data_IF_063538959433
#
_entry.id   IF_063538959433
#
_cell.length_a   1.000
_cell.length_b   1.000
_cell.length_c   1.000
_cell.angle_alpha   90.00
_cell.angle_beta   90.00
_cell.angle_gamma   90.00
#
_symmetry.space_group_name_H-M   'P 1'
#
loop_
_entity.id
_entity.type
_entity.pdbx_description
1 polymer ?
#
# COMPACT_ATOMS: atom_id res chain seq x y z
N UNK A 1 -11.13 20.80 -11.38
CA UNK A 1 -11.17 19.46 -10.47
C UNK A 1 -12.66 20.74 -9.92
N UNK A 2 -13.14 20.86 -9.31
CA UNK A 2 -14.48 21.06 -8.21
C UNK A 2 -13.46 21.24 -6.70
N UNK A 3 -14.42 22.21 -6.33
CA UNK A 3 -13.36 22.52 -4.92
C UNK A 3 -13.51 21.15 -3.82
N UNK A 4 -14.73 20.70 -3.69
CA UNK A 4 -14.56 19.48 -3.02
C UNK A 4 -13.48 18.76 -3.39
N UNK A 5 -13.28 18.13 -4.23
CA UNK A 5 -11.75 17.41 -5.20
C UNK A 5 -10.48 17.45 -4.60
N UNK A 6 -10.70 19.20 -5.09
CA UNK A 6 -9.06 19.96 -4.49
C UNK A 6 -8.66 19.55 -3.09
N UNK A 7 -10.02 19.67 -2.16
CA UNK A 7 -10.15 19.85 -0.65
C UNK A 7 -9.49 18.25 -0.36
N UNK A 8 -10.10 17.51 -0.87
CA UNK A 8 -9.48 15.95 -0.53
C UNK A 8 -8.17 15.83 -1.25
N UNK A 9 -7.82 16.42 -2.21
CA UNK A 9 -6.17 15.93 -3.05
C UNK A 9 -4.79 16.25 -2.20
N UNK A 10 -5.37 17.79 -1.60
CA UNK A 10 -4.65 18.61 -0.42
C UNK A 10 -4.91 17.68 1.05
N UNK A 11 -5.63 17.56 1.32
CA UNK A 11 -5.59 16.81 2.36
C UNK A 11 -4.81 15.52 2.32
N UNK A 12 -5.29 14.74 1.45
CA UNK A 12 -4.26 13.61 0.70
C UNK A 12 -3.26 13.69 1.04
N UNK A 13 -2.38 14.67 0.22
CA UNK A 13 -0.81 15.40 0.45
C UNK A 13 -0.44 15.21 1.70
N UNK A 14 -1.24 16.13 2.70
CA UNK A 14 -0.94 16.23 3.91
C UNK A 14 -0.93 15.39 5.07
N UNK A 15 -1.92 14.22 4.86
CA UNK A 15 -2.14 13.38 5.60
C UNK A 15 -1.05 12.68 5.07
N UNK A 16 -0.73 12.16 3.99
CA UNK A 16 0.30 11.46 3.43
C UNK A 16 1.93 11.34 4.07
N UNK A 17 1.90 12.74 4.00
CA UNK A 17 3.58 13.55 4.72
C UNK A 17 3.37 13.87 6.17
N UNK A 18 2.48 14.47 6.42
CA UNK A 18 2.69 14.69 8.04
C UNK A 18 1.94 13.79 8.82
N UNK A 19 1.24 12.30 8.64
CA UNK A 19 0.20 11.60 9.51
C UNK A 19 -1.28 12.67 9.48
N UNK A 20 -2.04 11.85 9.87
CA UNK A 20 -3.40 12.54 10.11
C UNK A 20 -3.22 13.37 11.10
N UNK A 21 -3.09 12.83 12.53
CA UNK A 21 -3.05 13.87 13.73
C UNK A 21 -2.49 14.81 13.92
N UNK A 22 -1.63 15.32 13.33
CA UNK A 22 -1.10 16.39 13.32
C UNK A 22 -1.44 17.57 11.89
N UNK A 23 -2.48 17.04 10.89
CA UNK A 23 -3.09 17.89 10.36
C UNK A 23 -4.49 18.33 10.49
N UNK A 24 -4.29 19.82 10.73
CA UNK A 24 -5.87 19.98 11.42
C UNK A 24 -6.77 20.69 10.21
N UNK A 25 -7.62 21.11 10.26
CA UNK A 25 -8.69 21.68 9.55
C UNK A 25 -8.25 22.90 8.63
N UNK A 26 -7.77 24.06 9.86
CA UNK A 26 -7.28 24.67 9.57
C UNK A 26 -5.90 24.96 8.77
N UNK A 27 -5.23 23.93 8.99
CA UNK A 27 -3.93 23.55 7.62
C UNK A 27 -4.16 23.46 6.43
N UNK A 28 -5.20 22.52 6.49
CA UNK A 28 -5.56 22.13 5.02
C UNK A 28 -6.37 23.76 4.53
N UNK A 29 -7.05 24.16 5.37
CA UNK A 29 -7.63 25.73 4.73
C UNK A 29 -6.69 26.37 3.97
N UNK A 30 -5.80 26.65 5.10
CA UNK A 30 -4.88 27.95 4.69
C UNK A 30 -4.19 27.18 3.90
N UNK A 31 -3.45 25.90 3.15
CA UNK A 31 -2.91 25.47 2.14
C UNK A 31 -3.63 25.69 0.66
N UNK A 32 -4.58 26.03 0.66
CA UNK A 32 -5.51 25.96 -0.13
C UNK A 32 -5.61 27.21 -0.50
N UNK A 33 -6.01 28.36 0.32
CA UNK A 33 -5.60 30.12 0.48
C UNK A 33 -7.52 29.91 0.51
N UNK A 34 -8.40 29.50 1.87
CA UNK A 34 -9.40 29.30 1.57
C UNK A 34 -9.38 29.25 3.03
N UNK A 35 -11.09 30.05 3.08
CA UNK A 35 -11.82 29.92 4.69
C UNK A 35 -11.76 28.57 5.35
N UNK A 36 -11.61 28.39 6.71
CA UNK A 36 -12.21 27.51 7.44
C UNK A 36 -13.66 26.90 7.05
N UNK A 37 -15.00 27.96 7.10
CA UNK A 37 -15.69 27.79 6.95
C UNK A 37 -16.22 27.22 5.40
N UNK A 38 -15.26 27.94 4.21
CA UNK A 38 -15.54 27.31 3.09
C UNK A 38 -15.30 25.38 3.14
N UNK A 39 -14.10 24.83 3.85
CA UNK A 39 -14.29 24.03 4.07
C UNK A 39 -15.00 22.91 4.49
N UNK A 40 -15.74 23.35 6.09
CA UNK A 40 -16.37 22.75 6.27
C UNK A 40 -18.23 22.47 5.53
N UNK A 41 -18.37 23.69 4.30
CA UNK A 41 -19.33 23.38 3.32
C UNK A 41 -19.11 22.05 2.79
N UNK A 42 -18.25 21.67 2.38
CA UNK A 42 -17.51 20.09 2.15
C UNK A 42 -17.69 19.34 2.93
N UNK A 43 -17.00 19.31 3.53
CA UNK A 43 -17.08 18.10 4.81
C UNK A 43 -17.07 18.27 6.19
N UNK A 44 -18.33 18.04 6.78
CA UNK A 44 -18.46 18.93 7.81
C UNK A 44 -17.60 18.55 9.43
N UNK A 45 -16.61 17.42 8.94
CA UNK A 45 -15.92 17.48 9.86
C UNK A 45 -14.79 16.58 9.32
N UNK A 46 -13.36 16.29 10.02
CA UNK A 46 -12.09 16.10 9.85
C UNK A 46 -12.58 14.52 9.34
N UNK A 47 -13.48 13.84 10.21
CA UNK A 47 -13.57 12.43 10.37
C UNK A 47 -14.02 12.10 8.86
N UNK A 48 -15.38 12.89 8.16
CA UNK A 48 -15.94 12.94 6.91
C UNK A 48 -14.45 13.08 5.48
N UNK A 49 -13.66 14.02 6.15
CA UNK A 49 -12.52 14.38 4.73
C UNK A 49 -11.51 12.71 4.78
N UNK A 50 -11.16 12.55 6.06
CA UNK A 50 -10.20 11.31 6.18
C UNK A 50 -11.06 10.48 5.34
N UNK A 51 -12.26 9.73 6.00
CA UNK A 51 -13.21 9.20 5.01
C UNK A 51 -12.96 9.11 3.41
N UNK A 52 -13.25 10.22 3.30
CA UNK A 52 -13.10 10.41 1.46
C UNK A 52 -11.69 10.35 1.25
N UNK A 53 -10.65 10.80 1.71
CA UNK A 53 -9.44 10.58 1.31
C UNK A 53 -9.15 9.11 1.25
N UNK A 54 -9.49 8.45 2.09
CA UNK A 54 -9.04 6.74 2.30
C UNK A 54 -9.77 6.47 1.64
N UNK A 55 -11.25 6.47 1.06
CA UNK A 55 -11.90 5.56 0.05
C UNK A 55 -11.55 5.78 -1.33
N UNK A 56 -10.92 7.05 -1.46
CA UNK A 56 -10.51 7.46 -2.86
C UNK A 56 -9.50 6.75 -2.55
N UNK A 57 -8.05 6.61 -2.18
CA UNK A 57 -6.93 6.14 -2.27
C UNK A 57 -6.77 4.31 -2.11
N UNK A 58 -7.86 3.62 -1.67
CA UNK A 58 -7.74 2.37 -1.75
C UNK A 58 -8.26 2.07 -2.74
N UNK A 59 -9.58 2.89 -3.02
CA UNK A 59 -9.90 2.54 -4.67
C UNK A 59 -9.15 2.74 -6.02
N UNK A 60 -7.97 3.70 -5.68
CA UNK A 60 -6.88 4.03 -6.58
C UNK A 60 -5.92 2.53 -6.39
N UNK A 61 -5.73 2.18 -4.87
CA UNK A 61 -4.90 1.06 -4.77
C UNK A 61 -5.28 -0.30 -5.35
N UNK A 62 -7.12 -0.26 -5.50
CA UNK A 62 -7.39 -1.47 -6.28
C UNK A 62 -7.16 -1.83 -7.51
N UNK A 63 -7.52 -0.23 -8.02
CA UNK A 63 -7.11 -0.12 -9.48
C UNK A 63 -5.41 -0.48 -10.21
N UNK A 64 -4.80 -0.11 -9.37
CA UNK A 64 -3.05 -0.17 -9.23
C UNK A 64 -2.50 -1.57 -9.23
N UNK A 65 -3.66 -2.72 -8.13
CA UNK A 65 -3.25 -4.33 -8.07
C UNK A 65 -3.84 -4.36 -9.48
N UNK A 66 -5.03 -4.59 -10.06
CA UNK A 66 -5.48 -5.30 -11.33
C UNK A 66 -4.83 -4.66 -12.27
N UNK A 67 -4.57 -3.39 -12.16
CA UNK A 67 -3.65 -3.35 -13.55
C UNK A 67 -1.85 -3.92 -13.50
N UNK A 68 -1.40 -4.12 -12.42
CA UNK A 68 -0.20 -4.68 -12.06
C UNK A 68 -0.38 -6.54 -12.57
N UNK A 69 -1.84 -7.38 -12.07
CA UNK A 69 -2.09 -8.53 -12.53
C UNK A 69 -2.48 -8.62 -13.95
N UNK A 70 -2.75 -7.71 -14.83
CA UNK A 70 -3.15 -7.95 -16.21
C UNK A 70 -2.04 -7.44 -17.04
N UNK A 71 -1.00 -6.61 -16.86
CA UNK A 71 0.60 -6.34 -17.03
C UNK A 71 1.33 -7.33 -16.80
N UNK A 72 1.30 -8.02 -15.64
CA UNK A 72 2.12 -9.06 -15.35
C UNK A 72 2.19 -10.22 -16.92
N UNK A 73 3.73 -10.17 -16.88
CA UNK A 73 4.07 -12.03 -17.83
C UNK A 73 4.10 -13.17 -17.15
N UNK A 74 3.93 -13.03 -15.79
CA UNK A 74 3.44 -13.95 -14.41
C UNK A 74 3.36 -13.67 -13.51
N UNK A 75 2.75 -14.69 -12.36
CA UNK A 75 2.93 -13.93 -10.95
C UNK A 75 4.03 -13.65 -10.43
N UNK A 76 5.36 -14.27 -11.03
CA UNK A 76 6.87 -13.44 -10.06
C UNK A 76 6.32 -12.31 -10.75
N UNK A 77 6.38 -11.99 -11.90
CA UNK A 77 6.43 -10.54 -12.38
C UNK A 77 5.27 -9.48 -11.96
N UNK A 78 4.02 -9.96 -11.50
CA UNK A 78 2.82 -9.46 -11.12
C UNK A 78 3.82 -8.77 -9.54
N UNK A 79 4.43 -9.70 -8.84
CA UNK A 79 4.81 -9.47 -7.14
C UNK A 79 5.70 -8.16 -7.36
N UNK A 80 6.59 -8.30 -8.89
CA UNK A 80 7.44 -7.23 -8.93
C UNK A 80 7.33 -6.03 -8.95
N UNK A 81 6.41 -5.99 -10.18
CA UNK A 81 5.27 -4.43 -10.40
C UNK A 81 4.85 -4.28 -9.18
N UNK A 82 3.83 -4.71 -8.12
CA UNK A 82 3.85 -4.57 -7.27
C UNK A 82 4.60 -3.80 -6.32
N UNK A 83 5.81 -4.63 -5.92
CA UNK A 83 6.67 -4.17 -5.28
C UNK A 83 6.89 -3.01 -5.24
N UNK A 84 7.47 -2.40 -6.83
CA UNK A 84 8.19 -1.28 -7.34
C UNK A 84 6.83 0.06 -6.89
N UNK A 85 5.75 -0.65 -7.21
CA UNK A 85 4.62 0.67 -6.67
C UNK A 85 4.84 1.16 -5.05
N UNK A 86 4.60 -0.17 -4.54
CA UNK A 86 4.63 -0.12 -3.65
C UNK A 86 5.90 1.05 -2.42
N UNK A 87 6.77 0.57 -2.71
CA UNK A 87 8.24 0.84 -2.50
C UNK A 87 7.84 2.42 -2.80
N UNK A 88 7.53 3.54 -3.57
CA UNK A 88 7.49 4.48 -4.35
C UNK A 88 6.44 4.99 -3.31
N UNK A 89 5.61 5.11 -3.18
CA UNK A 89 4.54 5.22 -2.20
C UNK A 89 4.63 4.77 -0.97
N UNK A 90 5.41 3.88 -0.43
CA UNK A 90 5.36 3.51 1.45
C UNK A 90 6.92 4.86 1.44
N UNK A 91 7.21 5.18 0.45
CA UNK A 91 8.69 6.00 0.83
C UNK A 91 8.36 7.64 0.87
N UNK A 92 7.15 8.24 0.21
CA UNK A 92 6.47 9.47 0.68
C UNK A 92 5.65 9.02 2.20
N UNK A 93 5.15 7.73 2.52
CA UNK A 93 4.18 7.43 3.39
C UNK A 93 4.68 8.08 4.47
N UNK A 94 4.02 8.08 5.87
CA UNK A 94 4.20 9.02 7.06
C UNK A 94 3.47 7.22 7.88
N UNK A 95 4.66 6.57 8.29
CA UNK A 95 4.24 5.45 9.20
C UNK A 95 3.35 5.65 10.04
N UNK A 96 3.30 6.75 10.80
CA UNK A 96 1.96 7.12 11.88
C UNK A 96 0.56 6.59 11.10
N UNK A 97 0.06 6.59 9.49
CA UNK A 97 -1.08 6.86 9.21
C UNK A 97 -2.31 5.52 9.49
N UNK A 98 -1.61 5.21 9.44
CA UNK A 98 -2.53 3.47 9.74
C UNK A 98 -2.52 3.37 11.27
N UNK A 99 -1.57 3.68 12.22
CA UNK A 99 -1.92 3.59 13.70
C UNK A 99 -2.58 4.63 13.70
N UNK A 100 -2.80 6.15 13.03
CA UNK A 100 -3.71 7.19 13.62
C UNK A 100 -5.42 6.88 12.87
N UNK A 101 -5.22 6.49 11.76
CA UNK A 101 -6.69 5.65 11.16
C UNK A 101 -7.74 4.54 12.54
N UNK A 102 -6.20 4.01 12.79
CA UNK A 102 -7.05 2.49 13.87
C UNK A 102 -7.22 3.26 15.17
N UNK A 103 -6.73 4.28 15.80
CA UNK A 103 -6.88 4.88 16.79
C UNK A 103 -7.64 5.83 17.25
N UNK A 104 -7.85 6.73 15.96
CA UNK A 104 -8.78 7.95 15.91
C UNK A 104 -9.96 7.78 14.96
N UNK A 105 -9.71 6.76 13.61
CA UNK A 105 -10.69 7.08 12.87
C UNK A 105 -11.36 5.39 12.58
N UNK A 106 -11.63 5.05 13.55
CA UNK A 106 -12.12 3.49 13.64
C UNK A 106 -13.15 2.92 12.40
N UNK A 107 -14.19 3.83 11.67
CA UNK A 107 -14.66 3.61 10.77
C UNK A 107 -14.01 3.55 9.47
N UNK A 108 -13.35 4.54 9.02
CA UNK A 108 -12.34 4.27 8.04
C UNK A 108 -11.34 3.31 8.33
N UNK A 109 -10.76 3.16 9.27
CA UNK A 109 -10.49 1.66 9.41
C UNK A 109 -10.65 0.27 9.19
N UNK A 110 -11.47 0.22 9.76
CA UNK A 110 -12.69 -0.98 8.88
C UNK A 110 -12.93 -1.19 7.63
N UNK A 111 -13.24 0.31 6.74
CA UNK A 111 -13.27 0.20 5.37
C UNK A 111 -11.85 -0.65 4.83
N UNK A 112 -10.36 0.17 5.48
CA UNK A 112 -9.22 -0.28 5.03
C UNK A 112 -9.01 -2.21 5.18
N UNK A 113 -9.68 -2.48 6.71
CA UNK A 113 -9.54 -3.77 7.02
C UNK A 113 -10.20 -4.78 6.22
N UNK A 114 -11.86 -4.15 5.57
CA UNK A 114 -12.79 -5.37 4.51
C UNK A 114 -11.66 -5.34 3.35
N UNK A 115 -10.95 -4.05 3.09
CA UNK A 115 -10.37 -3.93 1.71
C UNK A 115 -9.21 -4.97 1.79
N UNK A 116 -8.14 -4.94 3.03
CA UNK A 116 -7.74 -5.89 3.31
C UNK A 116 -8.06 -7.86 3.20
N UNK A 117 -9.29 -8.03 3.98
CA UNK A 117 -9.82 -9.49 3.95
C UNK A 117 -10.41 -9.89 2.86
N UNK A 118 -11.05 -8.60 1.76
CA UNK A 118 -11.30 -9.35 0.77
C UNK A 118 -10.40 -8.83 -0.37
N UNK A 119 -10.11 -7.73 -1.06
CA UNK A 119 -9.79 -7.97 -2.05
C UNK A 119 -8.05 -8.34 -1.67
N UNK A 120 -7.23 -7.83 -0.98
CA UNK A 120 -5.75 -8.13 -0.95
C UNK A 120 -6.18 -9.78 -0.83
N UNK A 121 -6.87 -10.38 -0.18
CA UNK A 121 -7.06 -11.13 0.00
C UNK A 121 -6.90 -12.81 -0.83
N UNK A 122 -8.17 -11.98 -1.80
CA UNK A 122 -8.18 -12.81 -3.26
C UNK A 122 -6.97 -12.26 -4.35
N UNK A 123 -6.49 -11.52 -4.37
CA UNK A 123 -5.55 -10.98 -4.79
C UNK A 123 -4.41 -11.96 -4.81
N UNK A 124 -4.07 -11.86 -3.17
CA UNK A 124 -2.63 -12.72 -3.22
C UNK A 124 -2.65 -14.22 -3.56
N UNK A 125 -4.20 -14.62 -3.34
CA UNK A 125 -4.68 -15.95 -3.29
C UNK A 125 -4.70 -16.65 -4.86
N UNK A 126 -5.01 -15.91 -5.60
CA UNK A 126 -4.87 -15.50 -7.22
C UNK A 126 -3.50 -16.21 -7.88
N UNK A 127 -2.71 -15.05 -7.00
CA UNK A 127 -1.06 -15.05 -7.51
C UNK A 127 -0.41 -16.32 -6.81
N UNK A 128 -0.73 -16.95 -6.00
CA UNK A 128 -0.08 -18.14 -5.50
C UNK A 128 -0.63 -19.28 -6.52
N UNK A 129 -2.04 -19.62 -7.06
CA UNK A 129 -2.66 -20.43 -7.47
C UNK A 129 -1.52 -20.41 -8.84
N UNK A 130 -1.89 -18.92 -9.63
CA UNK A 130 -1.34 -19.07 -10.97
C UNK A 130 -0.03 -19.03 -11.16
N UNK A 131 0.76 -18.27 -10.07
CA UNK A 131 2.22 -18.93 -9.72
C UNK A 131 2.56 -20.50 -9.71
N UNK A 132 1.82 -21.61 -9.13
CA UNK A 132 2.04 -23.03 -9.29
C UNK A 132 1.40 -23.52 -10.61
N UNK A 133 0.46 -22.75 -10.92
CA UNK A 133 0.34 -23.37 -13.11
C UNK A 133 1.05 -23.11 -13.73
N UNK A 134 1.83 -21.76 -13.39
CA UNK A 134 3.20 -21.33 -14.13
C UNK A 134 4.60 -22.48 -14.17
N UNK A 135 4.13 -22.84 -13.09
CA UNK A 135 5.46 -24.00 -12.15
C UNK A 135 6.67 -22.80 -11.80
N UNK A 136 6.39 -21.73 -11.42
CA UNK A 136 7.21 -20.80 -11.14
C UNK A 136 6.99 -20.51 -9.47
N UNK A 137 6.03 -20.83 -9.04
CA UNK A 137 5.88 -21.88 -6.82
C UNK A 137 5.61 -23.12 -6.75
N UNK A 138 6.23 -23.40 -5.95
CA UNK A 138 6.21 -24.95 -5.66
C UNK A 138 4.76 -25.62 -5.53
N UNK A 139 4.36 -26.81 -5.85
CA UNK A 139 3.54 -27.13 -5.90
C UNK A 139 2.84 -27.37 -4.61
N UNK A 140 3.79 -27.75 -3.21
CA UNK A 140 3.57 -28.40 -2.03
C UNK A 140 3.06 -27.15 -1.33
N UNK A 141 2.89 -25.81 -1.70
CA UNK A 141 2.75 -24.64 -0.82
C UNK A 141 1.57 -24.85 -0.65
N UNK A 142 0.45 -24.33 1.38
CA UNK A 142 -0.11 -24.55 1.71
C UNK A 142 -0.77 -23.22 1.35
N UNK A 143 -1.67 -22.99 0.22
CA UNK A 143 -2.15 -21.67 -0.10
C UNK A 143 -2.19 -21.06 0.87
N UNK A 144 -3.70 -21.25 1.24
CA UNK A 144 -4.47 -20.87 2.78
C UNK A 144 -3.69 -20.29 3.96
N UNK A 145 -2.70 -20.93 4.02
CA UNK A 145 -1.90 -20.16 5.00
C UNK A 145 -1.10 -19.21 4.81
N UNK A 146 -0.20 -19.68 3.72
CA UNK A 146 0.60 -18.54 2.84
C UNK A 146 -0.31 -16.87 2.65
N UNK A 147 -1.84 -16.76 1.95
CA UNK A 147 -2.50 -15.97 1.86
C UNK A 147 -2.37 -15.44 3.40
N UNK A 148 -3.08 -15.94 4.30
CA UNK A 148 -2.84 -15.71 5.72
C UNK A 148 -2.06 -14.65 5.99
N UNK A 149 -0.65 -15.53 6.39
CA UNK A 149 0.60 -14.99 6.31
C UNK A 149 0.95 -13.80 5.50
N UNK A 150 0.52 -13.71 4.64
CA UNK A 150 0.66 -12.75 3.77
C UNK A 150 0.40 -10.99 4.13
N UNK A 151 -1.51 -11.40 4.24
CA UNK A 151 -2.05 -10.35 4.55
C UNK A 151 -1.51 -9.69 6.02
N UNK A 152 -0.86 -10.39 7.05
CA UNK A 152 -0.30 -10.14 8.14
C UNK A 152 0.94 -9.76 8.36
N UNK A 153 1.83 -10.13 7.48
CA UNK A 153 3.16 -9.77 7.45
C UNK A 153 3.03 -8.53 6.55
N UNK A 154 2.39 -8.00 5.78
CA UNK A 154 2.21 -6.78 5.08
C UNK A 154 2.00 -5.20 5.80
N UNK A 155 1.60 -5.67 6.90
CA UNK A 155 0.88 -4.74 8.11
C UNK A 155 1.73 -5.00 8.99
N UNK A 156 3.05 -5.40 9.32
CA UNK A 156 4.11 -5.22 9.86
C UNK A 156 4.87 -4.03 10.24
N UNK A 157 5.36 -3.57 8.95
CA UNK A 157 6.02 -2.72 8.68
C UNK A 157 5.28 -1.06 9.30
N UNK A 158 4.06 -1.61 9.47
CA UNK A 158 3.42 -0.39 9.99
C UNK A 158 3.09 -0.55 11.90
N UNK A 159 3.59 -1.33 12.16
CA UNK A 159 3.63 -1.32 14.02
C UNK A 159 5.07 -0.73 14.19
N UNK A 160 4.20 0.37 14.62
CA UNK A 160 5.72 1.76 15.06
C UNK A 160 6.32 1.02 16.52
N UNK A 161 6.20 0.01 17.15
CA UNK A 161 6.67 -0.55 18.48
C UNK A 161 7.91 -1.66 17.76
N UNK A 162 7.20 -2.12 16.80
CA UNK A 162 8.25 -2.88 16.06
C UNK A 162 9.47 -2.68 15.34
N UNK A 163 9.03 -1.57 14.64
CA UNK A 163 10.12 -0.84 13.52
C UNK A 163 9.82 0.88 14.12
N UNK A 164 10.58 1.09 14.76
CA UNK A 164 10.32 2.78 15.06
C UNK A 164 10.63 3.95 14.26
N UNK A 165 9.47 4.71 13.88
CA UNK A 165 10.17 5.87 12.72
C UNK A 165 11.20 6.70 12.94
N UNK A 166 12.10 6.50 12.16
CA UNK A 166 13.40 7.16 12.26
C UNK A 166 14.92 6.49 12.48
N UNK A 167 14.36 4.98 12.98
CA UNK A 167 15.34 3.92 12.95
C UNK A 167 15.09 3.24 11.14
N UNK A 168 14.34 2.76 11.17
CA UNK A 168 13.80 2.24 9.92
C UNK A 168 12.66 2.83 8.86
N UNK A 169 13.15 2.35 7.73
CA UNK A 169 12.08 3.23 6.54
C UNK A 169 10.84 2.32 5.93
N UNK A 170 9.83 2.79 6.21
CA UNK A 170 8.49 2.12 5.31
C UNK A 170 8.77 1.52 4.22
N UNK A 171 8.91 1.77 3.44
CA UNK A 171 9.20 1.51 2.07
C UNK A 171 10.21 0.27 2.24
N UNK A 172 11.46 0.37 2.79
CA UNK A 172 12.49 -0.51 2.61
C UNK A 172 12.04 -1.45 3.29
N UNK A 173 11.36 -1.40 4.70
CA UNK A 173 11.03 -2.75 5.45
C UNK A 173 10.24 -3.56 4.72
N UNK A 174 9.10 -3.15 4.05
CA UNK A 174 8.35 -3.65 3.23
C UNK A 174 8.38 -4.73 2.28
N UNK A 175 10.02 -3.99 1.50
CA UNK A 175 10.23 -4.43 0.50
C UNK A 175 11.19 -5.76 0.96
N UNK A 176 11.81 -5.65 2.02
CA UNK A 176 12.32 -7.03 2.83
C UNK A 176 11.83 -8.01 2.94
N UNK A 177 10.50 -7.61 3.62
CA UNK A 177 9.68 -8.44 3.94
C UNK A 177 8.87 -9.20 2.96
N UNK A 178 8.42 -8.59 1.85
CA UNK A 178 8.05 -8.48 0.39
C UNK A 178 8.97 -9.97 -0.21
N UNK A 179 9.98 -9.12 -0.08
CA UNK A 179 11.10 -10.45 -0.89
C UNK A 179 11.41 -11.97 -0.32
N UNK A 180 11.16 -11.49 1.15
CA UNK A 180 11.55 -12.97 1.92
C UNK A 180 10.53 -14.05 1.50
N UNK A 181 9.41 -12.89 1.27
CA UNK A 181 8.47 -13.79 0.92
C UNK A 181 8.26 -14.33 -0.33
N UNK A 182 8.04 -13.60 -1.00
CA UNK A 182 8.50 -14.05 -2.44
C UNK A 182 10.12 -15.25 -2.62
N UNK A 183 10.87 -15.27 -2.22
CA UNK A 183 11.98 -16.25 -2.07
C UNK A 183 11.47 -17.40 -1.59
N UNK A 184 10.28 -17.50 -0.42
CA UNK A 184 9.65 -18.34 0.18
C UNK A 184 8.64 -19.25 -0.40
N UNK A 185 8.38 -18.61 -2.24
CA UNK A 185 7.23 -19.65 -2.59
C UNK A 185 8.21 -20.37 -3.76
N UNK A 186 8.81 -19.57 -4.50
CA UNK A 186 9.30 -20.15 -5.72
C UNK A 186 9.99 -20.88 -5.66
N UNK A 187 9.96 -21.56 -7.08
CA UNK A 187 10.81 -23.11 -7.61
C UNK A 187 12.30 -22.60 -8.08
N UNK A 188 12.66 -23.48 -8.48
CA UNK A 188 14.33 -23.17 -9.11
C UNK A 188 14.27 -22.37 -10.41
N UNK A 189 13.36 -22.56 -11.60
CA UNK A 189 12.75 -22.06 -12.22
C UNK A 189 12.16 -20.29 -12.15
N UNK A 190 11.55 -20.12 -11.15
CA UNK A 190 10.88 -18.85 -10.07
C UNK A 190 12.51 -18.13 -9.78
N UNK A 191 13.07 -18.64 -9.11
CA UNK A 191 14.22 -18.41 -8.13
C UNK A 191 15.04 -17.27 -9.82
N UNK A 192 15.42 -17.83 -10.85
CA UNK A 192 16.05 -17.45 -12.01
C UNK A 192 15.47 -16.39 -12.10
N UNK A 193 14.11 -16.39 -12.75
CA UNK A 193 13.17 -15.06 -12.82
C UNK A 193 13.42 -14.00 -12.62
N UNK A 194 13.30 -14.36 -10.81
CA UNK A 194 13.52 -13.18 -9.53
C UNK A 194 14.83 -12.31 -10.17
N UNK A 195 16.26 -13.97 -10.06
CA UNK A 195 17.26 -12.45 -10.55
C UNK A 195 17.40 -12.02 -11.39
N UNK A 196 16.86 -12.43 -12.52
CA UNK A 196 16.73 -11.58 -13.69
C UNK A 196 15.82 -10.20 -13.86
N UNK A 197 14.55 -9.97 -12.49
CA UNK A 197 14.14 -8.56 -12.84
C UNK A 197 14.85 -7.97 -11.65
N UNK A 198 15.72 -8.45 -10.37
CA UNK A 198 16.44 -8.01 -9.40
C UNK A 198 17.87 -7.13 -10.48
N UNK A 199 18.51 -7.80 -11.46
CA UNK A 199 19.26 -7.28 -12.34
C UNK A 199 18.89 -6.14 -13.10
N UNK A 200 17.67 -6.36 -13.55
CA UNK A 200 17.04 -4.86 -14.40
C UNK A 200 17.05 -3.58 -13.69
N UNK A 201 16.12 -4.04 -12.65
CA UNK A 201 15.96 -3.13 -11.51
C UNK A 201 17.32 -2.41 -10.98
N UNK A 202 18.36 -3.09 -10.64
CA UNK A 202 19.67 -2.61 -10.10
C UNK A 202 20.76 -1.85 -11.20
N UNK A 203 20.28 -1.98 -12.73
CA UNK A 203 20.55 -1.46 -13.82
C UNK A 203 19.98 -0.20 -13.79
N UNK A 204 18.56 -0.17 -13.67
CA UNK A 204 18.07 1.07 -13.68
C UNK A 204 17.79 2.10 -12.75
N UNK A 205 17.91 1.49 -11.50
CA UNK A 205 18.72 2.54 -10.09
C UNK A 205 20.20 3.06 -10.73
N UNK A 206 21.61 2.63 -11.13
CA UNK A 206 22.21 3.11 -11.79
C UNK A 206 22.80 4.01 -13.09
N UNK A 207 21.65 3.95 -13.56
CA UNK A 207 21.21 4.71 -14.65
C UNK A 207 20.54 6.47 -14.57
N UNK A 208 19.43 6.30 -13.40
CA UNK A 208 18.66 7.52 -12.86
C UNK A 208 19.90 8.52 -11.53
#
# INVERSE_FOLDING_TARGET
>A
MEAKERIMVKASELFMQYGIRSVSMDDIANNLGMSKKTLYQYYADKDELVHAVFDAHITRMQGDCVSCANNAKGAVHELFLTLEEIMEEFSNMNPMLLHDLQKFHFRTYEVFMQYKNKFLTEMVRQNIERGIAEELYRPDLNIDVLTKFRLESMMLPFDVNLFPPGKYGLGETTGIIMELFIYGLVTQKGHKLIQKYNEARSKKLLSN
#
